data_IF_319000732001
#
_entry.id   IF_319000732001
#
_cell.length_a   1.000
_cell.length_b   1.000
_cell.length_c   1.000
_cell.angle_alpha   90.00
_cell.angle_beta   90.00
_cell.angle_gamma   90.00
#
_symmetry.space_group_name_H-M   'P 1'
#
loop_
_entity.id
_entity.type
_entity.pdbx_description
1 polymer ?
#
# COMPACT_ATOMS: atom_id res chain seq x y z
N UNK A 1 -26.34 -9.40 -1.15
CA UNK A 1 -25.08 -9.81 -0.84
C UNK A 1 -24.50 -9.27 0.18
N UNK A 2 -24.01 -9.88 1.33
CA UNK A 2 -23.25 -9.04 3.10
C UNK A 2 -21.53 -8.63 2.71
N UNK A 3 -21.18 -10.10 1.60
CA UNK A 3 -19.33 -10.02 1.74
C UNK A 3 -19.06 -9.63 0.74
N UNK A 4 -17.60 -9.13 0.23
CA UNK A 4 -17.04 -9.09 -1.15
C UNK A 4 -15.51 -9.30 -0.55
N UNK A 5 -14.96 -10.39 -1.61
CA UNK A 5 -13.54 -10.70 -1.90
C UNK A 5 -12.92 -10.61 -2.64
N UNK A 6 -11.70 -9.54 -2.86
CA UNK A 6 -10.96 -9.04 -3.51
C UNK A 6 -9.61 -9.91 -3.85
N UNK A 7 -9.59 -10.89 -4.67
CA UNK A 7 -8.52 -11.79 -5.46
C UNK A 7 -7.34 -10.80 -6.05
N UNK A 8 -6.05 -10.95 -5.59
CA UNK A 8 -5.22 -10.12 -6.53
C UNK A 8 -4.22 -9.97 -5.73
N UNK A 9 -2.61 -9.84 -5.93
CA UNK A 9 -1.92 -9.85 -5.67
C UNK A 9 -0.65 -8.48 -6.17
N UNK A 10 0.01 -7.93 -5.09
CA UNK A 10 0.83 -6.56 -5.15
C UNK A 10 -0.01 -5.65 -5.84
N UNK A 11 0.13 -5.04 -6.40
CA UNK A 11 -1.00 -3.59 -6.71
C UNK A 11 -2.41 -3.82 -6.78
N UNK A 12 -2.59 -5.12 -7.07
CA UNK A 12 -4.23 -5.86 -7.33
C UNK A 12 -4.90 -5.43 -5.78
N UNK A 13 -3.70 -5.30 -4.55
CA UNK A 13 -4.52 -5.76 -3.32
C UNK A 13 -3.54 -5.00 -2.65
N UNK A 14 -2.57 -4.27 -2.39
CA UNK A 14 -1.80 -3.82 -1.43
C UNK A 14 -2.47 -1.95 -1.68
N UNK A 15 -2.79 -1.58 -2.48
CA UNK A 15 -3.43 -0.33 -2.60
C UNK A 15 -5.05 -0.39 -2.31
N UNK A 16 -5.71 -1.08 -2.62
CA UNK A 16 -7.16 -1.21 -2.56
C UNK A 16 -7.50 -1.28 -0.84
N UNK A 17 -6.87 -2.40 -0.33
CA UNK A 17 -6.71 -3.10 0.75
C UNK A 17 -6.43 -1.84 2.04
N UNK A 18 -4.91 -1.21 1.72
CA UNK A 18 -5.05 0.27 2.27
C UNK A 18 -5.85 1.03 2.49
N UNK A 19 -6.55 1.05 1.02
CA UNK A 19 -7.81 2.61 1.32
C UNK A 19 -8.95 1.80 1.65
N UNK A 20 -9.34 0.48 1.27
CA UNK A 20 -10.73 -0.33 2.21
C UNK A 20 -10.49 -0.01 4.00
N UNK A 21 -9.14 -0.07 4.72
CA UNK A 21 -8.94 -0.29 5.84
C UNK A 21 -8.96 1.22 6.36
N UNK A 22 -8.38 2.39 5.87
CA UNK A 22 -8.43 3.28 5.94
C UNK A 22 -9.76 3.93 6.01
N UNK A 23 -10.59 3.53 5.40
CA UNK A 23 -12.27 4.12 5.06
C UNK A 23 -13.07 3.54 5.78
N UNK A 24 -13.02 2.64 6.03
CA UNK A 24 -13.66 1.54 7.23
C UNK A 24 -15.05 1.92 8.11
N UNK A 25 -13.82 2.61 8.85
CA UNK A 25 -14.25 3.68 10.27
C UNK A 25 -15.23 4.83 9.68
N UNK A 26 -14.58 5.36 8.95
CA UNK A 26 -15.46 6.63 8.10
C UNK A 26 -16.70 6.27 7.43
N UNK A 27 -16.56 4.92 7.02
CA UNK A 27 -17.87 4.88 5.99
C UNK A 27 -19.21 4.40 7.14
N UNK A 28 -18.23 3.78 8.34
CA UNK A 28 -19.37 3.32 9.29
C UNK A 28 -20.19 4.83 10.29
N UNK A 29 -19.35 5.57 10.29
CA UNK A 29 -19.56 6.51 11.27
C UNK A 29 -20.38 7.55 10.27
N UNK A 30 -20.40 7.80 9.17
CA UNK A 30 -21.20 8.53 7.91
C UNK A 30 -22.53 7.65 7.31
N UNK A 31 -22.68 6.34 7.79
CA UNK A 31 -23.93 6.03 7.17
C UNK A 31 -23.55 4.97 5.58
N UNK A 32 -22.27 5.08 4.74
CA UNK A 32 -22.46 5.15 3.49
C UNK A 32 -21.46 3.52 3.56
N UNK A 33 -21.14 2.58 4.65
CA UNK A 33 -20.82 1.30 4.64
C UNK A 33 -22.29 0.72 4.42
N UNK A 34 -21.32 -0.12 3.05
CA UNK A 34 -22.83 -1.18 2.38
C UNK A 34 -22.83 -2.67 2.61
N UNK A 35 -21.21 -2.68 2.38
CA UNK A 35 -20.95 -4.42 2.67
C UNK A 35 -19.32 -4.54 3.32
N UNK A 36 -18.80 -5.26 3.87
CA UNK A 36 -17.64 -6.34 4.37
C UNK A 36 -16.90 -6.59 3.15
N UNK A 37 -15.51 -6.06 3.05
CA UNK A 37 -14.09 -6.05 1.79
C UNK A 37 -13.34 -7.42 3.15
N UNK A 38 -13.14 -8.46 2.05
CA UNK A 38 -11.98 -9.67 2.09
C UNK A 38 -10.79 -9.57 1.18
N UNK A 39 -9.64 -10.05 1.05
CA UNK A 39 -8.60 -9.78 0.38
C UNK A 39 -7.89 -11.19 0.48
N UNK A 40 -7.97 -11.97 -0.74
CA UNK A 40 -6.98 -13.17 -0.80
C UNK A 40 -5.96 -12.63 -1.95
N UNK A 41 -4.63 -12.82 -1.15
CA UNK A 41 -3.60 -12.37 -1.89
C UNK A 41 -2.91 -13.13 -2.04
N UNK A 42 -2.28 -14.26 -1.00
CA UNK A 42 -1.29 -14.84 -1.21
C UNK A 42 -1.61 -16.38 -1.72
N UNK A 43 -0.81 -17.09 -2.65
CA UNK A 43 -1.10 -18.32 -2.92
C UNK A 43 -1.12 -19.42 -2.00
N UNK A 44 -1.15 -18.78 -0.81
CA UNK A 44 -0.88 -19.77 0.41
C UNK A 44 -1.98 -20.32 0.97
N UNK A 45 -2.09 -21.85 0.76
CA UNK A 45 -4.12 -22.09 0.92
C UNK A 45 -4.49 -21.33 2.31
N UNK A 46 -3.90 -21.65 3.40
CA UNK A 46 -4.65 -21.06 4.35
C UNK A 46 -4.67 -19.71 4.40
N UNK A 47 -4.59 -18.78 3.40
CA UNK A 47 -5.16 -17.10 3.18
C UNK A 47 -6.41 -17.72 2.59
N UNK A 48 -6.70 -18.07 1.49
CA UNK A 48 -8.17 -18.13 0.72
C UNK A 48 -8.93 -19.00 1.96
N UNK A 49 -8.44 -19.77 2.78
CA UNK A 49 -8.82 -20.96 3.13
C UNK A 49 -10.09 -20.35 4.48
N UNK A 50 -9.43 -19.37 4.73
CA UNK A 50 -9.16 -18.91 6.23
C UNK A 50 -10.52 -17.48 6.03
N UNK A 51 -10.22 -16.73 4.46
CA UNK A 51 -11.46 -15.98 3.89
C UNK A 51 -13.11 -16.65 3.92
N UNK A 52 -12.47 -17.59 3.04
CA UNK A 52 -13.91 -18.56 2.75
C UNK A 52 -14.46 -18.95 3.77
N UNK A 53 -13.82 -19.59 5.16
CA UNK A 53 -14.73 -19.78 6.23
C UNK A 53 -15.21 -18.91 6.85
N UNK A 54 -15.04 -17.67 6.96
CA UNK A 54 -15.45 -16.40 7.39
C UNK A 54 -16.46 -15.79 6.51
N UNK A 55 -17.16 -15.95 6.12
CA UNK A 55 -17.78 -15.24 4.84
C UNK A 55 -19.31 -16.24 4.40
N UNK A 56 -20.27 -15.92 4.17
CA UNK A 56 -21.27 -16.53 3.43
C UNK A 56 -21.19 -16.96 2.16
N UNK A 57 -20.91 -18.05 1.52
CA UNK A 57 -21.03 -17.98 0.29
C UNK A 57 -22.16 -17.55 -0.52
N UNK A 58 -23.22 -18.21 -0.12
CA UNK A 58 -24.33 -17.84 -0.91
C UNK A 58 -24.70 -16.44 -0.95
N UNK A 59 -23.85 -15.31 -0.32
CA UNK A 59 -24.52 -14.33 -0.18
C UNK A 59 -22.98 -13.45 -0.62
N UNK A 60 -21.85 -13.64 -0.96
CA UNK A 60 -20.75 -12.69 -1.17
C UNK A 60 -20.79 -13.12 -3.04
N UNK A 61 -19.46 -11.89 -3.36
CA UNK A 61 -19.37 -11.78 -4.37
C UNK A 61 -17.92 -11.43 -4.50
N UNK A 62 -17.11 -12.42 -5.22
CA UNK A 62 -15.47 -12.60 -5.46
C UNK A 62 -15.16 -11.13 -6.69
N UNK A 63 -13.92 -10.28 -6.53
CA UNK A 63 -13.88 -9.59 -7.46
C UNK A 63 -12.11 -10.10 -7.83
N UNK A 64 -12.21 -10.68 -9.37
CA UNK A 64 -10.71 -11.09 -9.38
C UNK A 64 -10.42 -10.22 -10.58
N UNK A 65 -8.82 -10.22 -10.04
CA UNK A 65 -8.27 -8.50 -10.36
C UNK A 65 -7.03 -8.67 -10.72
N UNK A 66 -6.77 -8.98 -12.25
CA UNK A 66 -5.29 -9.38 -12.61
C UNK A 66 -5.81 -8.27 -13.90
N UNK A 67 -4.82 -7.47 -13.98
CA UNK A 67 -4.66 -7.05 -15.73
C UNK A 67 -4.53 -7.96 -16.70
N UNK A 68 -3.21 -8.83 -16.53
CA UNK A 68 -2.85 -9.85 -17.82
C UNK A 68 -3.95 -10.46 -17.91
N UNK A 69 -4.55 -11.25 -16.71
CA UNK A 69 -5.52 -12.41 -17.12
C UNK A 69 -4.84 -13.74 -16.79
N UNK A 70 -3.49 -13.51 -16.32
CA UNK A 70 -2.24 -14.89 -16.24
C UNK A 70 -1.29 -14.78 -15.13
N UNK A 71 -1.81 -13.78 -14.35
CA UNK A 71 -0.79 -14.48 -12.90
C UNK A 71 -1.08 -15.40 -12.09
N UNK A 72 -0.36 -16.40 -11.97
CA UNK A 72 -0.10 -17.24 -11.53
C UNK A 72 -0.97 -17.56 -10.59
N UNK A 73 -0.54 -16.37 -9.30
CA UNK A 73 -0.85 -16.55 -7.91
C UNK A 73 -2.90 -15.89 -7.86
N UNK A 74 -3.10 -15.69 -8.62
CA UNK A 74 -4.20 -14.91 -8.77
C UNK A 74 -5.50 -15.77 -9.53
N UNK A 75 -4.85 -16.46 -10.85
CA UNK A 75 -5.61 -17.93 -11.05
C UNK A 75 -5.96 -19.09 -10.17
N UNK A 76 -4.73 -19.33 -8.83
CA UNK A 76 -4.98 -20.34 -8.79
C UNK A 76 -5.85 -20.32 -7.01
N UNK A 77 -5.70 -18.61 -6.92
CA UNK A 77 -7.03 -18.32 -5.87
C UNK A 77 -8.24 -18.36 -6.61
N UNK A 78 -8.24 -18.09 -7.64
CA UNK A 78 -9.69 -18.02 -8.58
C UNK A 78 -9.93 -19.60 -8.32
N UNK A 79 -9.19 -20.47 -8.79
CA UNK A 79 -9.85 -21.61 -8.56
C UNK A 79 -10.25 -22.03 -7.80
N UNK A 80 -9.27 -21.87 -6.33
CA UNK A 80 -9.88 -22.33 -5.29
C UNK A 80 -11.07 -21.84 -4.73
N UNK A 81 -11.88 -20.66 -5.02
CA UNK A 81 -12.82 -19.79 -4.87
C UNK A 81 -13.80 -20.67 -5.92
N UNK A 82 -13.55 -20.91 -6.87
CA UNK A 82 -14.87 -21.66 -7.80
C UNK A 82 -15.07 -22.83 -7.12
N UNK A 83 -13.65 -24.08 -6.54
CA UNK A 83 -14.00 -25.05 -6.30
C UNK A 83 -15.12 -24.87 -4.93
N UNK A 84 -14.69 -23.91 -3.85
CA UNK A 84 -15.86 -23.95 -2.84
C UNK A 84 -17.02 -23.80 -3.34
N UNK A 85 -17.21 -22.68 -4.32
CA UNK A 85 -18.62 -22.35 -4.02
C UNK A 85 -19.59 -23.45 -4.92
N UNK A 86 -18.78 -24.18 -5.68
CA UNK A 86 -19.25 -25.63 -6.83
C UNK A 86 -19.42 -26.74 -5.70
N UNK A 87 -18.85 -26.78 -4.54
CA UNK A 87 -19.04 -27.72 -3.25
C UNK A 87 -20.15 -27.08 -2.48
N UNK A 88 -20.55 -26.07 -2.47
CA UNK A 88 -21.55 -25.61 -1.97
C UNK A 88 -22.41 -25.53 -2.72
N UNK A 89 -23.16 -25.72 -3.72
CA UNK A 89 -24.09 -26.25 -4.79
C UNK A 89 -23.84 -24.51 -5.61
N UNK A 90 -22.77 -23.54 -5.61
CA UNK A 90 -23.57 -22.76 -6.16
C UNK A 90 -22.26 -22.36 -7.69
N UNK A 91 -23.28 -21.25 -8.75
CA UNK A 91 -22.39 -21.22 -9.99
C UNK A 91 -21.82 -20.21 -9.33
N UNK A 92 -20.61 -20.28 -9.78
CA UNK A 92 -19.21 -19.69 -9.93
C UNK A 92 -19.53 -18.10 -10.49
N UNK A 93 -19.98 -18.64 -11.74
CA UNK A 93 -20.37 -17.25 -12.48
C UNK A 93 -21.52 -16.25 -11.89
N UNK A 94 -22.36 -16.43 -11.33
CA UNK A 94 -23.24 -15.53 -10.80
C UNK A 94 -22.44 -15.28 -9.53
N UNK A 95 -21.36 -15.31 -9.01
CA UNK A 95 -20.51 -15.14 -8.07
C UNK A 95 -19.23 -14.19 -7.70
N UNK A 96 -19.15 -14.08 -9.42
CA UNK A 96 -18.56 -13.57 -9.83
C UNK A 96 -17.93 -12.76 -10.37
N UNK A 97 -17.21 -11.60 -10.55
CA UNK A 97 -16.92 -10.44 -11.66
C UNK A 97 -14.92 -10.15 -11.62
N UNK A 98 -14.72 -10.05 -13.00
CA UNK A 98 -13.30 -9.80 -13.08
C UNK A 98 -12.98 -8.12 -13.15
N UNK A 99 -11.53 -7.55 -12.93
CA UNK A 99 -11.11 -6.72 -13.17
C UNK A 99 -10.08 -6.71 -14.03
N UNK A 100 -10.08 -5.97 -14.81
CA UNK A 100 -9.06 -6.74 -15.88
C UNK A 100 -8.87 -5.48 -17.35
N UNK A 101 -7.44 -5.54 -17.99
CA UNK A 101 -7.59 -5.30 -19.39
C UNK A 101 -8.82 -5.76 -20.42
N UNK A 102 -8.89 -5.04 -21.41
CA UNK A 102 -9.87 -5.77 -22.53
C UNK A 102 -8.87 -6.40 -23.45
N UNK A 103 -7.89 -6.27 -23.33
CA UNK A 103 -7.13 -7.31 -24.19
C UNK A 103 -6.67 -8.76 -23.10
N UNK A 104 -6.87 -9.10 -22.52
CA UNK A 104 -6.85 -9.77 -21.44
C UNK A 104 -7.81 -11.34 -21.24
N UNK A 105 -7.18 -12.31 -21.55
CA UNK A 105 -8.07 -13.67 -21.35
C UNK A 105 -9.79 -13.29 -20.62
N UNK A 106 -8.98 -12.58 -19.23
CA UNK A 106 -10.31 -13.02 -18.38
C UNK A 106 -12.05 -11.74 -19.10
N UNK A 107 -11.48 -10.86 -19.89
CA UNK A 107 -12.07 -9.84 -20.75
C UNK A 107 -13.69 -10.44 -21.24
N UNK A 108 -13.82 -11.82 -21.96
CA UNK A 108 -14.61 -12.09 -22.55
C UNK A 108 -14.85 -13.77 -22.45
N UNK A 109 -14.56 -13.97 -20.66
CA UNK A 109 -15.01 -15.33 -20.23
C UNK A 109 -16.42 -15.12 -19.13
N UNK A 110 -17.06 -16.67 -19.97
CA UNK A 110 -18.53 -16.19 -19.33
C UNK A 110 -18.33 -16.95 -17.77
N UNK A 111 -17.51 -17.01 -17.16
CA UNK A 111 -17.01 -17.31 -15.80
C UNK A 111 -17.00 -16.25 -15.06
N UNK A 112 -17.83 -14.92 -15.20
CA UNK A 112 -17.71 -14.09 -14.68
C UNK A 112 -19.43 -13.07 -15.03
N UNK A 113 -19.75 -12.76 -14.56
CA UNK A 113 -21.19 -11.66 -14.26
C UNK A 113 -20.62 -10.78 -14.97
N UNK A 114 -19.83 -10.31 -15.24
CA UNK A 114 -19.20 -9.18 -15.56
C UNK A 114 -17.62 -8.94 -16.07
N UNK A 115 -16.85 -8.18 -16.52
CA UNK A 115 -15.78 -7.45 -16.34
C UNK A 115 -15.92 -5.88 -16.41
N UNK A 116 -14.87 -5.82 -15.60
CA UNK A 116 -14.88 -3.85 -15.42
C UNK A 116 -13.67 -4.09 -15.87
N UNK A 117 -13.28 -2.98 -16.98
CA UNK A 117 -12.19 -2.53 -17.61
C UNK A 117 -10.95 -1.57 -16.74
N UNK A 118 -9.89 -1.71 -17.18
CA UNK A 118 -8.44 -0.65 -16.90
C UNK A 118 -7.72 -0.46 -17.79
N UNK A 119 -7.18 0.58 -18.39
CA UNK A 119 -6.32 0.41 -19.10
C UNK A 119 -4.96 -0.09 -18.87
N UNK A 120 -4.35 -0.27 -19.97
CA UNK A 120 -2.89 -0.89 -20.63
C UNK A 120 -1.93 -0.34 -19.36
N UNK A 121 -1.75 0.74 -20.37
CA UNK A 121 -1.08 1.65 -19.46
C UNK A 121 -0.53 2.21 -18.02
N UNK A 122 -1.86 1.28 -17.00
CA UNK A 122 -1.88 1.19 -15.66
C UNK A 122 -1.07 0.56 -14.82
N UNK A 123 0.28 0.57 -14.51
CA UNK A 123 0.98 0.05 -13.59
C UNK A 123 -0.01 -0.36 -12.30
N UNK A 124 0.63 -2.11 -11.94
CA UNK A 124 -0.49 -2.13 -10.64
C UNK A 124 -0.28 -1.13 -9.21
N UNK A 125 0.80 -0.67 -8.91
CA UNK A 125 1.20 -0.21 -7.77
C UNK A 125 0.48 1.26 -8.17
N UNK A 126 0.17 1.67 -8.80
CA UNK A 126 -0.59 3.15 -9.22
C UNK A 126 -1.73 2.86 -9.53
N UNK A 127 -2.72 1.29 -9.18
CA UNK A 127 -3.91 1.36 -9.46
C UNK A 127 -4.68 1.36 -8.85
N UNK A 128 -4.65 1.95 -7.39
CA UNK A 128 -5.63 1.97 -6.47
C UNK A 128 -6.96 3.17 -6.76
N UNK A 129 -6.30 4.39 -7.93
CA UNK A 129 -7.52 5.22 -8.41
C UNK A 129 -7.94 4.98 -9.15
N UNK A 130 -8.12 3.61 -10.44
CA UNK A 130 -8.52 2.58 -11.33
C UNK A 130 -9.82 2.01 -11.25
N UNK A 131 -10.64 1.43 -11.88
CA UNK A 131 -10.96 0.29 -11.29
C UNK A 131 -10.47 -1.07 -10.88
N UNK A 132 -9.05 -0.91 -10.04
CA UNK A 132 -8.64 -1.91 -9.48
C UNK A 132 -9.03 -1.66 -8.09
N UNK A 133 -9.23 -0.39 -7.26
CA UNK A 133 -9.91 -0.09 -6.53
C UNK A 133 -10.99 0.62 -6.35
N UNK A 134 -11.42 1.26 -7.17
CA UNK A 134 -12.87 1.13 -7.91
C UNK A 134 -14.24 0.26 -7.11
N UNK A 135 -13.89 -0.96 -8.17
CA UNK A 135 -14.90 -1.92 -7.69
C UNK A 135 -14.97 -1.95 -6.46
N UNK A 136 -13.81 -2.40 -5.09
CA UNK A 136 -14.18 -3.04 -3.96
C UNK A 136 -14.11 -1.72 -3.46
N UNK A 137 -13.86 -0.52 -3.54
CA UNK A 137 -14.43 0.32 -2.92
C UNK A 137 -15.78 1.12 -2.99
N UNK A 138 -16.40 1.19 -4.31
CA UNK A 138 -17.89 1.62 -4.47
C UNK A 138 -18.53 0.51 -4.19
N UNK A 139 -18.28 -0.86 -4.19
CA UNK A 139 -19.16 -1.69 -3.65
C UNK A 139 -19.41 -1.47 -1.72
N UNK A 140 -18.07 -1.45 -1.25
CA UNK A 140 -18.07 -1.24 0.08
C UNK A 140 -18.84 0.02 0.47
N UNK A 141 -18.43 0.95 0.01
CA UNK A 141 -18.77 2.16 0.26
C UNK A 141 -19.98 3.45 -0.05
N UNK A 142 -20.00 2.67 -1.49
CA UNK A 142 -20.99 3.49 -2.30
C UNK A 142 -19.90 4.66 -3.54
N UNK A 143 -20.65 4.69 -4.80
CA UNK A 143 -19.90 5.16 -5.71
C UNK A 143 -19.35 6.69 -5.66
N UNK A 144 -20.44 7.57 -4.33
CA UNK A 144 -19.61 8.57 -4.46
C UNK A 144 -18.45 8.60 -3.25
N UNK A 145 -18.17 7.81 -2.77
CA UNK A 145 -16.90 7.88 -1.57
C UNK A 145 -15.85 7.76 -2.27
N UNK A 146 -15.70 6.22 -3.63
CA UNK A 146 -14.55 6.57 -4.36
C UNK A 146 -14.71 7.90 -5.29
N UNK A 147 -15.54 8.69 -5.99
CA UNK A 147 -15.68 9.99 -6.48
C UNK A 147 -14.98 10.43 -5.67
N UNK A 148 -15.37 10.90 -4.31
CA UNK A 148 -14.80 11.56 -3.11
C UNK A 148 -13.36 11.56 -3.09
N UNK A 149 -12.95 10.32 -3.05
CA UNK A 149 -11.15 9.64 -3.38
C UNK A 149 -10.44 10.43 -4.44
N UNK A 150 -11.09 10.00 -5.37
CA UNK A 150 -10.78 10.60 -6.84
C UNK A 150 -10.55 12.29 -6.90
N UNK A 151 -11.69 13.06 -6.52
CA UNK A 151 -11.53 14.81 -6.10
C UNK A 151 -10.48 15.18 -5.33
N UNK A 152 -10.37 14.18 -4.58
CA UNK A 152 -9.00 14.96 -3.56
C UNK A 152 -7.63 14.32 -4.03
N UNK A 153 -7.30 13.37 -4.95
CA UNK A 153 -6.09 13.17 -5.77
C UNK A 153 -6.19 13.92 -6.64
N UNK A 154 -6.99 14.04 -7.29
CA UNK A 154 -6.72 15.67 -8.25
C UNK A 154 -6.67 16.81 -7.77
N UNK A 155 -6.77 17.20 -7.04
CA UNK A 155 -7.07 18.09 -5.95
C UNK A 155 -5.36 18.60 -6.05
N UNK A 156 -4.60 17.39 -5.43
CA UNK A 156 -3.38 17.43 -5.13
C UNK A 156 -2.42 17.32 -6.29
N UNK A 157 -2.81 16.62 -7.88
CA UNK A 157 -2.35 16.98 -8.82
C UNK A 157 -2.71 18.00 -9.18
N UNK A 158 -3.16 18.80 -9.00
CA UNK A 158 -3.05 20.30 -8.65
C UNK A 158 -1.83 20.88 -8.59
N UNK A 159 -2.14 20.62 -7.46
CA UNK A 159 -0.57 21.33 -6.47
C UNK A 159 0.52 21.12 -7.51
N UNK A 160 1.03 19.59 -7.61
CA UNK A 160 2.11 19.15 -7.96
C UNK A 160 2.24 19.58 -10.03
N UNK A 161 1.31 20.29 -10.40
CA UNK A 161 1.50 20.81 -11.71
C UNK A 161 2.27 22.57 -11.56
N UNK A 162 2.33 22.65 -10.07
CA UNK A 162 2.85 24.28 -9.70
C UNK A 162 4.97 24.03 -9.86
N UNK A 163 4.87 24.87 -10.92
CA UNK A 163 6.49 25.51 -10.94
C UNK A 163 7.36 26.11 -9.70
N UNK A 164 6.37 26.80 -8.81
CA UNK A 164 6.88 27.37 -7.40
C UNK A 164 7.10 25.93 -6.72
N UNK A 165 8.43 25.80 -6.44
CA UNK A 165 8.51 24.77 -5.57
C UNK A 165 8.05 25.33 -3.94
N UNK A 166 7.84 26.36 -3.48
CA UNK A 166 7.56 26.49 -2.27
C UNK A 166 5.90 26.32 -2.23
N UNK A 167 5.11 26.41 -3.20
CA UNK A 167 4.05 25.60 -3.73
C UNK A 167 3.22 24.68 -4.15
N UNK A 168 4.26 23.45 -3.85
CA UNK A 168 4.29 22.19 -4.51
C UNK A 168 4.93 21.29 -3.82
N UNK A 169 3.99 20.71 -2.43
CA UNK A 169 4.53 19.80 -1.35
C UNK A 169 5.19 18.75 -2.18
N UNK A 170 4.75 18.21 -3.02
CA UNK A 170 5.54 16.71 -3.69
C UNK A 170 6.54 16.68 -4.30
N UNK A 171 6.86 17.83 -4.98
CA UNK A 171 8.23 18.03 -5.57
C UNK A 171 9.29 18.61 -4.62
N UNK A 172 8.67 19.52 -3.36
CA UNK A 172 10.05 19.65 -2.09
C UNK A 172 10.19 18.05 -1.53
N UNK A 173 8.84 17.39 -0.93
CA UNK A 173 9.10 16.28 -0.20
C UNK A 173 10.15 15.10 -0.98
N UNK A 174 9.69 15.10 -2.33
CA UNK A 174 10.55 14.04 -3.38
C UNK A 174 12.25 14.71 -3.45
N UNK A 175 12.60 16.10 -3.72
CA UNK A 175 13.80 16.80 -3.72
C UNK A 175 14.52 16.68 -1.91
N UNK A 176 13.34 16.64 -0.73
CA UNK A 176 14.16 16.49 0.67
C UNK A 176 14.65 14.89 0.51
N UNK A 177 13.76 13.39 0.10
CA UNK A 177 14.23 12.38 0.33
C UNK A 177 14.85 12.29 -1.11
N UNK A 178 15.58 13.04 -1.76
CA UNK A 178 16.91 12.98 -2.60
C UNK A 178 17.91 13.43 -1.56
N UNK A 179 17.92 14.51 -1.37
CA UNK A 179 18.87 15.38 -0.36
C UNK A 179 19.51 13.97 0.82
N UNK A 180 18.42 13.39 1.50
CA UNK A 180 18.07 12.46 2.40
C UNK A 180 19.16 11.49 1.75
N UNK A 181 18.81 10.74 0.85
CA UNK A 181 18.84 9.72 0.27
C UNK A 181 20.74 9.95 -0.62
N UNK A 182 20.79 10.97 -1.54
CA UNK A 182 21.84 10.89 -2.23
C UNK A 182 22.87 11.83 -1.54
N UNK A 183 22.52 12.86 -0.68
CA UNK A 183 23.68 13.94 0.42
C UNK A 183 23.95 13.30 1.54
N UNK A 184 23.00 12.98 2.11
CA UNK A 184 23.47 12.63 3.63
C UNK A 184 23.62 11.24 3.52
N UNK A 185 22.99 10.28 2.38
CA UNK A 185 23.47 8.90 2.14
C UNK A 185 22.73 7.80 3.12
N UNK A 186 21.34 8.26 3.72
CA UNK A 186 20.66 7.25 4.51
C UNK A 186 20.17 6.53 3.84
N UNK A 187 20.10 5.02 4.00
CA UNK A 187 19.42 4.15 3.13
C UNK A 187 17.77 3.74 3.40
N UNK A 188 17.22 4.16 3.91
CA UNK A 188 15.84 4.18 4.54
C UNK A 188 14.98 5.12 5.14
N UNK A 189 14.06 5.30 4.58
CA UNK A 189 13.08 6.16 5.40
C UNK A 189 11.57 5.37 6.18
N UNK A 190 11.44 5.90 7.33
CA UNK A 190 10.57 5.30 8.37
C UNK A 190 8.95 6.16 7.86
N UNK A 191 7.85 5.72 7.59
CA UNK A 191 6.81 6.14 7.33
C UNK A 191 6.20 6.30 8.63
N UNK A 192 5.46 6.69 9.47
CA UNK A 192 4.79 6.77 10.63
C UNK A 192 3.52 6.96 10.88
N UNK A 193 2.07 6.55 10.02
CA UNK A 193 1.36 7.32 10.54
C UNK A 193 0.78 7.25 11.96
N UNK A 194 0.47 8.27 12.33
CA UNK A 194 -0.42 8.21 13.62
C UNK A 194 -2.15 8.29 13.55
N UNK A 195 -2.24 7.30 12.92
CA UNK A 195 -4.25 6.42 12.63
C UNK A 195 -3.93 4.90 12.64
N UNK A 196 -4.43 4.59 13.10
CA UNK A 196 -5.13 2.90 13.04
C UNK A 196 -5.19 2.40 11.63
N UNK A 197 -6.02 3.83 11.11
CA UNK A 197 -6.90 3.34 10.19
C UNK A 197 -5.88 2.89 8.79
N UNK A 198 -4.35 3.62 9.04
CA UNK A 198 -3.61 3.78 7.96
C UNK A 198 -2.65 2.89 8.29
N UNK A 199 -2.47 1.49 9.03
CA UNK A 199 -2.38 0.57 8.91
C UNK A 199 -1.46 -0.58 8.06
N UNK A 200 -2.25 0.28 6.96
CA UNK A 200 -1.79 -0.63 5.51
C UNK A 200 -1.18 0.18 5.05
N UNK A 201 -0.99 1.49 5.22
CA UNK A 201 -0.20 2.34 4.09
C UNK A 201 1.00 2.08 3.50
N UNK A 202 1.69 2.01 4.80
CA UNK A 202 3.48 1.82 4.57
C UNK A 202 3.61 0.71 4.13
N UNK A 203 2.89 -0.41 3.46
CA UNK A 203 3.36 -1.44 3.25
C UNK A 203 2.62 -0.99 1.45
N UNK A 204 2.05 -0.28 1.39
CA UNK A 204 1.35 0.25 0.04
C UNK A 204 2.57 0.83 -0.60
N UNK A 205 3.01 1.81 0.38
CA UNK A 205 4.07 2.64 0.17
C UNK A 205 5.08 2.05 -0.45
N UNK A 206 6.10 0.76 0.31
CA UNK A 206 6.89 -0.34 0.07
C UNK A 206 7.00 -0.53 -1.25
N UNK A 207 5.77 -0.80 -1.77
CA UNK A 207 5.51 -1.08 -3.49
C UNK A 207 6.03 0.11 -3.96
N UNK A 208 5.07 1.06 -3.89
CA UNK A 208 4.85 2.24 -4.95
C UNK A 208 6.29 3.15 -4.77
N UNK A 209 7.25 2.81 -3.85
CA UNK A 209 8.46 3.62 -4.08
C UNK A 209 9.40 2.48 -4.33
N UNK A 210 9.75 0.92 -3.54
CA UNK A 210 10.71 0.23 -3.91
C UNK A 210 10.50 -0.20 -4.83
N UNK A 211 9.42 -0.51 -5.86
CA UNK A 211 9.40 -1.37 -7.22
C UNK A 211 9.25 -0.08 -8.44
N UNK A 212 8.96 1.37 -7.79
CA UNK A 212 9.46 2.29 -8.65
C UNK A 212 10.94 2.93 -9.11
N UNK A 213 11.73 3.09 -7.56
CA UNK A 213 12.46 3.76 -7.84
C UNK A 213 13.62 2.82 -7.40
N UNK A 214 13.66 1.56 -7.25
CA UNK A 214 15.05 0.55 -6.63
C UNK A 214 15.48 0.07 -7.87
N UNK A 215 16.09 0.93 -8.52
CA UNK A 215 16.63 0.85 -9.86
C UNK A 215 18.24 0.30 -9.98
N UNK A 216 18.73 0.46 -10.89
CA UNK A 216 20.58 -0.02 -10.93
C UNK A 216 20.65 1.19 -12.36
N UNK A 217 19.63 0.98 -12.97
CA UNK A 217 19.57 1.36 -15.02
C UNK A 217 19.09 2.89 -14.60
N UNK A 218 19.04 3.38 -15.75
CA UNK A 218 18.01 4.70 -16.29
C UNK A 218 17.38 4.63 -16.88
N UNK A 219 16.38 5.42 -17.29
CA UNK A 219 15.46 4.83 -18.65
C UNK A 219 15.82 4.31 -19.65
N UNK A 220 16.67 4.88 -19.93
CA UNK A 220 17.45 4.35 -21.16
C UNK A 220 18.39 3.08 -21.33
N UNK A 221 18.39 2.48 -20.06
CA UNK A 221 18.81 1.07 -20.03
C UNK A 221 20.46 1.02 -19.70
N UNK A 222 21.24 2.10 -19.31
CA UNK A 222 22.20 2.54 -18.65
C UNK A 222 22.56 2.41 -17.53
N UNK A 223 23.45 1.77 -16.74
CA UNK A 223 23.67 2.02 -15.59
C UNK A 223 24.11 3.22 -14.70
N UNK A 224 23.39 3.47 -13.93
CA UNK A 224 23.59 4.63 -12.77
C UNK A 224 24.81 4.86 -11.72
N UNK A 225 25.39 5.87 -11.93
CA UNK A 225 26.67 5.64 -11.04
C UNK A 225 26.23 6.15 -9.05
N UNK A 226 25.03 6.51 -8.96
CA UNK A 226 24.23 7.13 -8.03
C UNK A 226 23.43 5.94 -6.95
N UNK A 227 22.98 6.22 -6.02
CA UNK A 227 22.08 5.35 -5.29
C UNK A 227 20.48 5.59 -5.52
N UNK A 228 19.73 5.02 -5.86
CA UNK A 228 18.59 5.11 -6.06
C UNK A 228 17.70 5.00 -4.44
N UNK A 229 16.51 5.07 -4.82
CA UNK A 229 15.36 4.77 -4.51
C UNK A 229 15.35 4.10 -2.96
N UNK A 230 15.06 4.59 -1.48
CA UNK A 230 15.23 4.42 -0.21
C UNK A 230 14.74 2.91 0.19
N UNK A 231 15.08 2.37 1.41
CA UNK A 231 14.12 1.03 1.59
C UNK A 231 13.37 1.84 2.82
N UNK A 232 11.78 1.69 2.25
CA UNK A 232 10.33 1.86 2.85
C UNK A 232 10.35 0.97 3.96
N UNK A 233 9.72 1.51 5.37
CA UNK A 233 9.02 0.52 6.50
C UNK A 233 7.97 1.61 7.37
N UNK A 234 7.30 1.25 7.82
CA UNK A 234 6.85 2.01 8.78
C UNK A 234 5.90 1.12 9.71
N UNK A 235 4.95 1.56 10.51
CA UNK A 235 3.91 1.08 11.35
C UNK A 235 3.22 2.64 12.12
N UNK A 236 2.38 2.46 12.57
CA UNK A 236 0.95 3.21 13.01
C UNK A 236 1.77 3.39 14.53
N UNK A 237 2.00 4.79 15.24
CA UNK A 237 2.18 5.16 15.85
C UNK A 237 0.83 5.09 16.77
N UNK A 238 0.77 5.38 18.34
CA UNK A 238 2.14 4.44 19.19
C UNK A 238 2.92 3.51 18.49
N UNK A 239 2.15 2.42 18.21
CA UNK A 239 2.42 0.97 17.80
C UNK A 239 3.77 0.87 17.66
N UNK A 240 4.20 1.52 17.03
CA UNK A 240 5.60 1.62 16.31
C UNK A 240 6.99 1.80 16.94
N UNK A 241 6.25 2.58 18.36
CA UNK A 241 6.90 2.64 19.50
C UNK A 241 7.42 1.88 20.15
N UNK A 242 7.02 0.81 20.52
CA UNK A 242 7.03 -0.33 21.58
C UNK A 242 7.43 -1.19 20.14
N UNK A 243 7.99 -1.68 19.13
CA UNK A 243 8.78 -1.84 18.19
C UNK A 243 9.95 -1.25 17.85
N UNK A 244 10.11 -1.05 16.90
CA UNK A 244 11.72 -0.17 16.37
C UNK A 244 11.95 1.20 16.74
N UNK A 245 11.39 2.38 17.83
CA UNK A 245 11.67 2.88 18.09
C UNK A 245 12.98 3.64 18.92
N UNK A 246 13.30 2.52 19.66
CA UNK A 246 14.73 2.23 19.78
C UNK A 246 15.88 2.13 19.28
N UNK A 247 15.60 1.74 17.98
CA UNK A 247 16.50 2.08 16.72
C UNK A 247 16.74 3.33 16.31
N UNK A 248 15.28 3.85 15.76
CA UNK A 248 15.36 5.10 15.65
C UNK A 248 15.86 6.06 16.15
N UNK A 249 15.99 6.17 17.66
CA UNK A 249 16.55 7.13 18.51
C UNK A 249 17.49 6.84 18.94
N UNK A 250 18.25 5.31 18.75
CA UNK A 250 19.97 5.29 19.61
C UNK A 250 20.60 4.29 18.51
N UNK A 251 19.61 3.88 17.64
CA UNK A 251 20.38 3.27 16.76
C UNK A 251 21.75 3.97 16.03
N UNK A 252 22.47 3.47 15.31
CA UNK A 252 23.96 3.72 14.58
C UNK A 252 23.40 4.79 13.38
N UNK A 253 22.74 3.96 12.60
CA UNK A 253 22.20 4.91 11.35
C UNK A 253 21.02 5.73 11.59
N UNK A 254 21.20 7.02 10.77
CA UNK A 254 20.22 8.00 10.97
C UNK A 254 19.04 7.34 10.04
N UNK A 255 17.62 7.37 10.14
CA UNK A 255 16.50 6.96 9.38
C UNK A 255 15.45 8.42 9.36
N UNK A 256 16.07 9.01 8.02
CA UNK A 256 14.56 10.24 8.34
C UNK A 256 13.37 9.52 8.27
N UNK A 257 12.70 10.55 9.09
CA UNK A 257 11.23 10.15 9.90
C UNK A 257 10.27 10.92 8.74
N UNK A 258 8.95 10.21 8.21
CA UNK A 258 8.06 10.81 7.94
C UNK A 258 6.24 10.68 8.59
N UNK A 259 6.15 11.69 9.38
CA UNK A 259 4.94 11.44 10.12
C UNK A 259 3.47 11.60 9.02
N UNK A 260 2.44 11.24 9.53
CA UNK A 260 1.25 11.31 9.36
C UNK A 260 0.82 11.72 10.31
N UNK A 261 -0.22 12.61 10.31
CA UNK A 261 -1.55 12.84 12.04
C UNK A 261 -2.39 14.12 11.54
N UNK A 262 -3.45 13.35 12.07
CA UNK A 262 -4.58 13.85 12.03
C UNK A 262 -5.04 14.78 13.13
N UNK A 263 -5.85 15.75 13.20
CA UNK A 263 -6.64 16.19 14.74
C UNK A 263 -7.71 15.94 15.25
N UNK A 264 -8.53 15.25 14.38
CA UNK A 264 -10.06 14.60 14.77
C UNK A 264 -9.74 13.13 14.35
N UNK A 265 -10.71 11.90 15.11
CA UNK A 265 -10.89 10.59 14.97
C UNK A 265 -12.11 10.83 13.80
N UNK A 266 -12.17 9.51 12.95
CA UNK A 266 -13.07 9.21 11.85
C UNK A 266 -13.96 9.12 12.43
N UNK A 267 -14.26 8.22 13.70
CA UNK A 267 -15.46 8.32 14.57
C UNK A 267 -15.86 8.93 15.23
N UNK A 268 -15.50 10.19 15.80
CA UNK A 268 -15.92 11.20 16.70
C UNK A 268 -15.93 9.91 18.09
N UNK A 269 -15.95 9.29 18.46
CA UNK A 269 -15.84 8.65 20.19
C UNK A 269 -14.82 8.96 20.66
N UNK A 270 -14.82 9.48 21.71
CA UNK A 270 -13.50 9.83 22.38
C UNK A 270 -14.13 9.38 24.14
N UNK A 271 -13.11 9.48 24.57
CA UNK A 271 -13.46 9.54 26.84
C UNK A 271 -11.90 10.23 27.01
N UNK A 272 -12.56 10.89 27.80
CA UNK A 272 -11.42 12.17 28.78
C UNK A 272 -11.37 10.70 29.69
N UNK A 273 -9.50 10.88 29.79
CA UNK A 273 -9.27 9.97 31.26
C UNK A 273 -8.07 11.17 31.02
N UNK A 274 -8.49 11.30 33.06
CA UNK A 274 -6.68 11.98 33.13
C UNK A 274 -6.96 13.50 32.61
N UNK A 275 -7.73 14.32 32.57
CA UNK A 275 -8.26 15.37 31.38
C UNK A 275 -7.54 15.40 30.38
N UNK A 276 -7.35 14.12 29.75
CA UNK A 276 -7.18 14.43 28.25
C UNK A 276 -7.68 13.11 27.22
N UNK A 277 -8.20 13.59 25.99
CA UNK A 277 -8.68 12.53 25.34
C UNK A 277 -7.87 11.75 24.90
N UNK A 278 -8.41 10.37 24.47
CA UNK A 278 -7.33 9.54 23.19
C UNK A 278 -6.88 10.23 22.06
N UNK A 279 -8.02 11.16 21.54
CA UNK A 279 -7.27 11.85 20.58
C UNK A 279 -5.86 12.85 20.75
N UNK A 280 -6.07 13.66 21.98
CA UNK A 280 -5.17 14.37 22.35
C UNK A 280 -4.21 13.54 22.66
N UNK A 281 -4.22 12.76 23.57
CA UNK A 281 -2.55 12.05 23.48
C UNK A 281 -2.05 11.08 22.34
N UNK A 282 -2.90 11.11 21.54
CA UNK A 282 -2.18 10.64 20.47
C UNK A 282 -1.60 11.87 19.77
N UNK A 283 -1.94 12.62 19.38
CA UNK A 283 -1.43 14.03 19.03
C UNK A 283 -0.31 14.77 20.05
N UNK A 284 -0.49 14.51 20.90
CA UNK A 284 0.71 14.72 22.07
C UNK A 284 1.68 14.35 22.01
N UNK A 285 1.29 12.93 21.35
CA UNK A 285 3.02 11.93 20.94
C UNK A 285 3.22 11.49 19.74
N UNK A 286 2.82 12.44 18.78
CA UNK A 286 3.50 12.33 17.57
C UNK A 286 4.11 13.91 17.94
N UNK A 287 3.89 15.16 18.13
CA UNK A 287 4.56 16.22 18.67
C UNK A 287 5.83 16.00 19.60
N UNK A 288 5.63 15.29 20.98
CA UNK A 288 6.77 14.56 21.66
C UNK A 288 8.10 14.52 20.88
N UNK A 289 7.11 13.27 19.82
CA UNK A 289 8.61 12.29 19.00
C UNK A 289 9.19 13.08 18.14
N UNK A 290 8.53 14.06 17.43
CA UNK A 290 9.20 15.26 16.28
C UNK A 290 10.36 15.96 17.03
N UNK A 291 10.21 16.51 18.14
CA UNK A 291 11.03 16.76 19.01
C UNK A 291 12.35 16.32 19.86
N UNK A 292 11.10 14.91 20.14
CA UNK A 292 12.91 13.80 20.82
C UNK A 292 14.00 13.31 20.31
N UNK A 293 13.12 13.20 18.52
CA UNK A 293 14.05 12.81 17.49
C UNK A 293 15.09 14.47 16.71
N UNK A 294 14.44 15.32 17.12
CA UNK A 294 15.16 16.53 16.64
C UNK A 294 15.99 17.15 17.66
N UNK A 295 15.79 17.00 18.88
CA UNK A 295 16.11 17.67 20.09
C UNK A 295 17.46 16.59 20.53
N UNK A 296 16.92 15.09 20.81
CA UNK A 296 17.69 14.61 22.20
C UNK A 296 18.11 15.10 23.19
N UNK A 297 18.11 14.33 23.89
CA UNK A 297 18.73 14.53 25.49
C UNK A 297 19.80 14.25 25.91
N UNK A 298 20.65 14.59 26.14
CA UNK A 298 22.24 14.62 26.88
C UNK A 298 22.02 14.24 28.73
N UNK A 299 22.69 12.94 29.23
CA UNK A 299 22.29 11.94 30.49
C UNK A 299 23.68 11.59 30.64
N UNK A 300 24.01 11.41 32.37
CA UNK A 300 25.01 10.95 32.72
C UNK A 300 24.84 9.39 32.47
N UNK A 301 23.93 8.89 32.47
CA UNK A 301 23.96 7.49 32.24
C UNK A 301 23.42 7.21 30.26
N UNK A 302 24.79 6.86 30.24
CA UNK A 302 25.10 6.72 28.40
C UNK A 302 23.60 6.02 27.58
N UNK A 303 23.36 4.75 28.67
CA UNK A 303 21.94 4.24 28.14
C UNK A 303 20.58 5.05 27.82
N UNK A 304 20.61 6.65 28.20
CA UNK A 304 19.59 7.50 28.39
C UNK A 304 19.99 8.72 27.98
N UNK A 305 21.05 8.49 27.19
CA UNK A 305 21.43 9.38 25.83
C UNK A 305 20.78 9.35 24.22
N UNK A 306 19.83 10.69 24.04
CA UNK A 306 19.44 10.23 23.20
C UNK A 306 20.28 11.72 22.05
N UNK A 307 20.89 11.37 21.14
CA UNK A 307 21.63 12.34 19.76
C UNK A 307 21.42 12.98 19.60
N UNK A 308 19.81 13.21 19.54
CA UNK A 308 18.63 13.75 18.37
C UNK A 308 19.33 13.91 17.06
N UNK A 309 19.49 15.13 16.04
CA UNK A 309 19.46 15.45 14.66
C UNK A 309 19.27 14.34 13.67
N UNK A 310 17.62 13.93 13.97
CA UNK A 310 16.99 12.97 13.11
C UNK A 310 15.90 13.45 12.33
N UNK A 311 16.33 13.91 11.32
CA UNK A 311 15.18 14.72 10.47
C UNK A 311 13.99 13.96 10.25
N UNK A 312 13.18 14.49 10.14
CA UNK A 312 11.57 14.68 10.15
C UNK A 312 10.68 15.27 9.08
N UNK A 313 9.61 15.18 8.49
CA UNK A 313 8.75 15.67 8.54
C UNK A 313 7.22 15.45 8.87
N UNK A 314 6.41 15.96 8.65
CA UNK A 314 5.04 15.90 8.97
C UNK A 314 3.80 16.48 7.72
N UNK A 315 3.02 15.68 7.47
CA UNK A 315 1.78 15.51 7.01
C UNK A 315 0.71 15.49 8.29
N UNK A 316 -0.01 16.65 8.03
CA UNK A 316 -1.09 16.68 8.74
C UNK A 316 -2.61 17.67 7.81
N UNK A 317 -3.35 16.42 8.45
CA UNK A 317 -4.56 16.73 8.25
C UNK A 317 -5.58 17.23 9.50
N UNK A 318 -6.81 17.44 9.05
CA UNK A 318 -8.01 17.66 10.03
C UNK A 318 -8.55 16.36 10.39
N UNK A 319 -8.67 15.34 9.27
CA UNK A 319 -9.64 14.62 9.66
C UNK A 319 -9.21 13.35 8.58
N UNK A 320 -9.19 12.15 8.62
CA UNK A 320 -9.29 10.96 7.48
C UNK A 320 -10.27 10.47 6.93
N UNK A 321 -10.27 11.96 5.86
CA UNK A 321 -11.77 11.66 4.80
C UNK A 321 -11.51 10.76 3.80
N UNK A 322 -12.48 10.61 2.73
CA UNK A 322 -12.00 9.92 1.29
C UNK A 322 -11.11 11.26 0.54
N UNK A 323 -11.45 12.15 0.51
CA UNK A 323 -10.91 13.16 -0.05
C UNK A 323 -9.45 13.42 0.30
N UNK A 324 -9.05 13.41 1.78
CA UNK A 324 -7.47 13.61 2.56
C UNK A 324 -7.31 12.21 2.27
N UNK A 325 -7.80 10.83 2.15
CA UNK A 325 -7.15 9.81 1.55
C UNK A 325 -6.57 9.64 0.69
N UNK A 326 -7.40 10.94 -0.69
CA UNK A 326 -6.92 10.83 -1.73
C UNK A 326 -6.03 11.60 -2.17
N UNK A 327 -5.84 12.59 -1.93
CA UNK A 327 -4.93 13.44 -1.85
C UNK A 327 -3.28 13.03 -0.77
N UNK A 328 -3.91 12.82 -0.27
CA UNK A 328 -2.74 11.67 0.87
C UNK A 328 -1.83 10.74 -0.38
N UNK A 329 -2.58 9.39 -0.94
CA UNK A 329 -2.66 8.59 -1.62
C UNK A 329 -1.44 9.57 -2.82
N UNK A 330 -2.03 10.63 -3.61
CA UNK A 330 -1.67 11.34 -4.91
C UNK A 330 -0.48 11.98 -4.36
N UNK A 331 0.14 12.70 -2.74
CA UNK A 331 1.08 13.17 -2.93
C UNK A 331 2.11 12.40 -2.45
N UNK A 332 1.50 10.32 -2.06
CA UNK A 332 3.39 10.14 -2.41
C UNK A 332 3.34 9.32 -3.78
N UNK A 333 2.42 9.04 -4.44
CA UNK A 333 2.77 8.70 -6.02
C UNK A 333 3.24 9.98 -6.65
N UNK A 334 3.12 11.33 -6.82
CA UNK A 334 3.63 12.54 -7.16
C UNK A 334 4.72 12.30 -6.76
N UNK A 335 5.62 12.41 -5.36
CA UNK A 335 6.74 12.53 -4.86
C UNK A 335 7.50 11.40 -5.32
N UNK A 336 7.39 10.19 -5.30
CA UNK A 336 7.58 9.04 -6.36
C UNK A 336 8.12 9.15 -7.49
N UNK A 337 6.96 9.65 -8.30
CA UNK A 337 7.03 9.83 -10.08
C UNK A 337 8.38 10.98 -10.15
N UNK A 338 8.60 12.38 -9.61
CA UNK A 338 9.11 13.17 -9.35
C UNK A 338 10.77 12.89 -8.89
N UNK A 339 10.76 12.09 -8.10
CA UNK A 339 12.16 11.25 -8.04
C UNK A 339 12.66 10.40 -8.96
N UNK A 340 11.85 9.89 -9.34
CA UNK A 340 12.08 8.75 -10.82
C UNK A 340 12.64 9.89 -11.66
N UNK A 341 11.95 10.88 -12.25
CA UNK A 341 12.60 11.95 -13.19
C UNK A 341 13.66 12.59 -12.12
N UNK A 342 14.34 12.95 -11.32
CA UNK A 342 15.70 13.64 -10.85
C UNK A 342 16.37 12.40 -11.23
N UNK A 343 16.42 11.74 -10.82
CA UNK A 343 17.36 10.44 -10.90
C UNK A 343 17.08 9.59 -12.67
N UNK A 344 16.72 10.40 -13.06
CA UNK A 344 16.04 9.79 -14.48
C UNK A 344 15.78 8.13 -14.82
N UNK A 345 15.08 7.92 -14.28
CA UNK A 345 14.48 6.59 -14.09
C UNK A 345 13.22 6.25 -14.67
N UNK A 346 13.08 4.75 -15.69
CA UNK A 346 11.98 4.34 -15.81
C UNK A 346 10.90 3.52 -14.28
N UNK A 347 10.49 4.48 -13.85
CA UNK A 347 9.04 4.70 -12.15
C UNK A 347 8.05 3.20 -12.56
N UNK A 348 7.98 2.82 -13.88
CA UNK A 348 7.03 2.22 -14.70
C UNK A 348 6.81 0.70 -14.79
N UNK A 349 8.04 0.39 -15.08
CA UNK A 349 8.32 -0.97 -15.01
C UNK A 349 8.60 -1.39 -13.67
N UNK A 350 8.43 -3.22 -13.57
CA UNK A 350 9.12 -3.69 -12.64
C UNK A 350 9.93 -5.19 -13.09
N UNK A 351 11.26 -5.21 -14.07
CA UNK A 351 11.87 -5.89 -14.19
C UNK A 351 12.71 -6.86 -13.18
N UNK A 352 12.74 -6.83 -11.93
CA UNK A 352 13.40 -7.00 -10.86
C UNK A 352 12.70 -8.28 -9.81
N UNK A 353 11.17 -8.66 -10.37
CA UNK A 353 10.57 -9.65 -10.13
C UNK A 353 10.07 -10.83 -11.44
N UNK A 354 10.80 -11.01 -12.49
CA UNK A 354 10.79 -11.87 -13.61
C UNK A 354 11.42 -12.97 -13.44
N UNK A 355 12.51 -12.85 -12.96
CA UNK A 355 13.79 -13.70 -12.55
C UNK A 355 12.82 -15.17 -11.84
N UNK A 356 12.29 -14.60 -10.52
CA UNK A 356 11.48 -15.41 -9.76
C UNK A 356 10.72 -16.10 -10.03
N UNK A 357 9.91 -15.28 -11.36
CA UNK A 357 8.81 -16.09 -11.84
C UNK A 357 9.49 -17.30 -12.78
N UNK A 358 10.39 -16.60 -13.70
CA UNK A 358 10.80 -17.95 -14.21
C UNK A 358 11.02 -19.03 -13.55
N UNK A 359 12.34 -18.82 -12.83
CA UNK A 359 12.50 -20.21 -11.65
C UNK A 359 11.62 -20.79 -11.27
N UNK A 360 10.02 -20.24 -10.88
CA UNK A 360 8.85 -20.50 -10.33
C UNK A 360 8.08 -21.83 -11.18
N UNK A 361 8.20 -21.31 -12.83
CA UNK A 361 7.54 -22.07 -13.60
C UNK A 361 8.77 -23.37 -13.84
N UNK A 362 9.98 -23.38 -14.16
CA UNK A 362 10.75 -24.36 -13.74
C UNK A 362 10.61 -25.13 -13.23
N UNK A 363 10.84 -25.17 -11.73
CA UNK A 363 10.15 -26.10 -10.48
C UNK A 363 8.79 -26.58 -10.94
N UNK A 364 8.07 -25.74 -11.59
CA UNK A 364 6.32 -26.65 -11.51
C UNK A 364 6.68 -27.57 -12.43
N UNK A 365 7.47 -26.87 -13.58
CA UNK A 365 7.31 -27.99 -15.05
C UNK A 365 8.55 -29.13 -14.53
N UNK A 366 8.69 -29.40 -13.38
CA UNK A 366 10.19 -30.63 -13.16
C UNK A 366 11.35 -30.08 -13.78
N UNK A 367 11.94 -29.03 -14.36
CA UNK A 367 12.76 -28.58 -15.06
C UNK A 367 13.82 -28.12 -14.27
N UNK A 368 14.50 -29.01 -13.25
CA UNK A 368 15.44 -28.36 -12.26
C UNK A 368 16.93 -28.69 -12.38
N UNK A 369 17.58 -27.73 -12.51
CA UNK A 369 19.11 -28.45 -12.36
C UNK A 369 20.13 -27.41 -11.26
N UNK A 370 21.07 -28.09 -10.89
CA UNK A 370 22.05 -27.08 -9.98
C UNK A 370 21.72 -26.98 -8.61
N UNK A 371 21.62 -25.63 -8.48
CA UNK A 371 21.39 -24.94 -6.84
C UNK A 371 19.46 -25.32 -7.13
N UNK A 372 18.82 -24.88 -8.15
CA UNK A 372 17.57 -24.84 -8.12
C UNK A 372 16.76 -26.33 -7.47
N UNK A 373 17.63 -27.25 -8.16
CA UNK A 373 17.06 -28.98 -7.82
C UNK A 373 17.32 -28.86 -6.20
N UNK A 374 18.21 -28.38 -5.67
CA UNK A 374 18.75 -29.20 -4.19
C UNK A 374 17.36 -28.31 -3.49
N UNK A 375 17.25 -26.83 -3.92
CA UNK A 375 16.34 -26.10 -3.16
C UNK A 375 15.06 -26.90 -3.35
N UNK A 376 14.84 -27.52 -4.27
CA UNK A 376 13.28 -28.00 -4.86
C UNK A 376 13.09 -29.21 -3.71
N UNK A 377 14.28 -30.09 -3.91
CA UNK A 377 14.33 -31.21 -3.08
C UNK A 377 13.86 -30.93 -1.89
N UNK A 378 14.68 -30.26 -1.18
CA UNK A 378 14.30 -29.40 0.21
C UNK A 378 13.02 -29.26 0.38
N UNK A 379 12.40 -28.50 -0.42
CA UNK A 379 10.69 -28.42 -0.28
C UNK A 379 10.12 -29.89 -0.70
N UNK A 380 10.29 -30.58 -1.04
CA UNK A 380 9.80 -31.87 -1.72
C UNK A 380 8.47 -31.55 -2.59
N UNK A 381 9.39 -30.56 -3.56
CA UNK A 381 8.37 -30.18 -5.10
C UNK A 381 9.16 -30.12 -6.01
#
# INVERSE_FOLDING_TARGET
MLFRSQIGIGGSDLGPRALYIALENWAKANNTFKMEAKFISNVDPDDAAAVLASVDLAHSLFIVVSKSGTTLETLTNEAFVKDALTKAGLNPSKHMLAVTSETSPLAKSEDYLTAIFMDDYIGGRYSSVSAVGGAILSLAFGPEVFAQLLDGAAAEDQLATNRDLMKNPDMLDALIGIYERNVQGYPSTAVLPYSQALSRFPAHLQQCDMESNGKTVNRFSEPVSYVTGPVIFGEPGTNGQHSFYQLLHQGSDIIPLQFIGFKKSQLGVDVDIENSTSQQKLCANVAAQIIAFACGKEDENLNKNFKGKRPSSIIIGDELTPASLGALLAHFENKIMFQGFVWNLNSFDQEGVQLGKVLAKRVLAHNTDGALKVFSDLLNI
#
